data_IF_661829892730
#
_entry.id   IF_661829892730
#
_cell.length_a   1.000
_cell.length_b   1.000
_cell.length_c   1.000
_cell.angle_alpha   90.00
_cell.angle_beta   90.00
_cell.angle_gamma   90.00
#
_symmetry.space_group_name_H-M   'P 1'
#
loop_
_entity.id
_entity.type
_entity.pdbx_description
1 polymer ?
#
# COMPACT_ATOMS: atom_id res chain seq x y z
N UNK A 1 21.11 26.16 -18.14
CA UNK A 1 20.56 27.32 -18.40
C UNK A 1 19.23 26.88 -16.98
N UNK A 2 19.07 27.81 -16.08
CA UNK A 2 17.70 28.08 -15.49
C UNK A 2 16.46 27.36 -16.02
N UNK A 3 16.41 28.24 -17.30
CA UNK A 3 15.77 27.88 -18.41
C UNK A 3 14.99 26.48 -18.25
N UNK A 4 16.25 25.86 -18.77
CA UNK A 4 16.21 24.50 -19.13
C UNK A 4 15.60 23.53 -18.24
N UNK A 5 16.16 23.25 -17.06
CA UNK A 5 15.89 22.58 -15.75
C UNK A 5 14.66 23.34 -15.45
N UNK A 6 13.89 24.71 -15.18
CA UNK A 6 12.08 24.77 -15.02
C UNK A 6 10.99 24.08 -15.96
N UNK A 7 11.77 23.84 -17.49
CA UNK A 7 10.96 23.16 -18.16
C UNK A 7 10.72 21.52 -18.17
N UNK A 8 11.90 21.01 -17.81
CA UNK A 8 12.30 19.87 -17.53
C UNK A 8 11.12 19.56 -16.34
N UNK A 9 11.00 19.94 -15.17
CA UNK A 9 10.51 20.20 -13.61
C UNK A 9 9.31 20.14 -14.31
N UNK A 10 8.71 20.82 -15.05
CA UNK A 10 7.15 21.09 -15.86
C UNK A 10 6.70 19.66 -16.51
N UNK A 11 7.66 19.53 -17.09
CA UNK A 11 7.10 17.80 -18.14
C UNK A 11 7.00 17.20 -17.16
N UNK A 12 7.79 16.79 -15.73
CA UNK A 12 7.90 15.41 -15.19
C UNK A 12 6.71 15.42 -13.15
N UNK A 13 6.37 17.36 -13.55
CA UNK A 13 4.78 17.09 -12.76
C UNK A 13 3.91 16.16 -13.17
N UNK A 14 2.91 16.14 -14.26
CA UNK A 14 2.42 15.51 -15.02
C UNK A 14 2.48 13.59 -14.18
N UNK A 15 3.67 13.28 -14.98
CA UNK A 15 4.12 12.16 -14.29
C UNK A 15 3.70 11.36 -12.97
N UNK A 16 4.45 12.29 -11.99
CA UNK A 16 4.62 12.18 -10.62
C UNK A 16 3.45 12.17 -9.81
N UNK A 17 2.63 12.99 -10.73
CA UNK A 17 0.61 13.05 -9.80
C UNK A 17 0.07 11.60 -11.02
N UNK A 18 0.04 11.28 -12.15
CA UNK A 18 -0.39 10.24 -12.62
C UNK A 18 -0.10 9.22 -11.71
N UNK A 19 1.26 8.74 -11.32
CA UNK A 19 1.85 7.94 -10.15
C UNK A 19 1.03 7.44 -9.55
N UNK A 20 0.87 8.62 -8.31
CA UNK A 20 0.11 9.48 -7.41
C UNK A 20 -1.17 8.43 -7.20
N UNK A 21 -1.74 9.26 -8.66
CA UNK A 21 -3.05 8.73 -8.90
C UNK A 21 -3.12 7.15 -9.21
N UNK A 22 -2.81 6.29 -9.80
CA UNK A 22 -2.62 5.20 -9.94
C UNK A 22 -2.02 4.52 -8.51
N UNK A 23 -1.66 4.79 -7.72
CA UNK A 23 -1.47 4.19 -6.14
C UNK A 23 -2.64 4.44 -5.80
N UNK A 24 -3.47 5.37 -5.43
CA UNK A 24 -4.64 5.54 -5.12
C UNK A 24 -5.73 4.49 -5.54
N UNK A 25 -5.77 4.32 -6.79
CA UNK A 25 -6.97 3.61 -7.41
C UNK A 25 -6.30 2.56 -6.89
N UNK A 26 -5.48 1.51 -6.70
CA UNK A 26 -4.73 0.52 -6.44
C UNK A 26 -5.09 0.12 -5.44
N UNK A 27 -4.99 0.94 -4.00
CA UNK A 27 -4.91 0.80 -2.93
C UNK A 27 -6.62 0.68 -2.34
N UNK A 28 -7.62 1.89 -3.28
CA UNK A 28 -8.70 1.30 -3.19
C UNK A 28 -9.34 0.33 -3.94
N UNK A 29 -9.03 -0.19 -5.20
CA UNK A 29 -9.29 -1.33 -5.58
C UNK A 29 -9.15 -2.92 -4.93
N UNK A 30 -7.83 -2.60 -3.83
CA UNK A 30 -7.29 -3.88 -2.99
C UNK A 30 -8.11 -4.09 -1.89
N UNK A 31 -8.22 -2.66 -1.01
CA UNK A 31 -9.59 -2.94 -0.21
C UNK A 31 -10.93 -3.29 -0.63
N UNK A 32 -11.59 -3.08 -1.14
CA UNK A 32 -12.57 -3.18 -2.14
C UNK A 32 -12.63 -4.89 -2.01
N UNK A 33 -11.72 -5.47 -2.69
CA UNK A 33 -11.10 -6.81 -3.21
C UNK A 33 -11.70 -7.57 -1.68
N UNK A 34 -10.48 -7.13 -1.02
CA UNK A 34 -10.32 -7.89 0.44
C UNK A 34 -11.54 -7.77 1.45
N UNK A 35 -12.26 -6.74 1.09
CA UNK A 35 -13.51 -6.70 2.13
C UNK A 35 -14.79 -7.32 0.94
N UNK A 36 -14.51 -7.88 0.18
CA UNK A 36 -15.42 -8.41 -0.39
C UNK A 36 -15.55 -9.88 0.16
N UNK A 37 -14.66 -9.93 -0.21
CA UNK A 37 -13.83 -11.86 0.51
C UNK A 37 -14.11 -12.44 1.60
N UNK A 38 -13.78 -11.46 2.49
CA UNK A 38 -13.94 -11.02 4.04
C UNK A 38 -14.65 -10.78 4.99
N UNK A 39 -15.42 -9.49 4.65
CA UNK A 39 -16.60 -8.86 5.10
C UNK A 39 -15.57 -7.86 6.19
N UNK A 40 -14.47 -7.56 5.57
CA UNK A 40 -13.40 -6.46 7.08
C UNK A 40 -12.52 -5.83 5.58
N UNK A 41 -12.06 -4.85 6.30
CA UNK A 41 -10.77 -4.81 5.50
C UNK A 41 -9.23 -4.92 6.42
N UNK A 42 -9.31 -5.51 7.65
CA UNK A 42 -8.18 -5.18 8.60
C UNK A 42 -6.44 -6.33 7.87
N UNK A 43 -6.69 -6.99 7.33
CA UNK A 43 -5.59 -7.62 6.50
C UNK A 43 -4.92 -6.39 5.36
N UNK A 44 -5.96 -5.98 5.04
CA UNK A 44 -5.13 -4.91 4.01
C UNK A 44 -4.75 -3.22 4.66
N UNK A 45 -5.55 -3.14 5.65
CA UNK A 45 -5.08 -2.18 6.43
C UNK A 45 -3.66 -2.58 7.18
N UNK A 46 -4.01 -3.42 7.49
CA UNK A 46 -2.62 -3.71 8.40
C UNK A 46 -1.31 -3.44 7.26
N UNK A 47 -0.97 -4.62 6.32
CA UNK A 47 -0.68 -4.86 5.30
C UNK A 47 -0.15 -3.42 4.95
N UNK A 48 -0.77 -2.81 4.24
CA UNK A 48 -0.72 -0.92 3.89
C UNK A 48 0.12 -0.36 5.12
N UNK A 49 0.02 -0.24 6.31
CA UNK A 49 0.29 0.31 7.31
C UNK A 49 1.63 -0.18 7.86
N UNK A 50 1.58 -1.78 7.51
CA UNK A 50 3.24 -2.33 7.83
C UNK A 50 4.11 -1.65 6.76
N UNK A 51 3.92 -1.58 5.52
CA UNK A 51 4.48 -0.90 4.41
C UNK A 51 4.89 0.57 4.94
N UNK A 52 4.33 1.47 4.97
CA UNK A 52 4.20 2.88 5.60
C UNK A 52 5.28 3.34 6.42
N UNK A 53 5.37 2.19 7.17
CA UNK A 53 6.80 1.68 8.53
C UNK A 53 8.29 1.74 7.69
N UNK A 54 8.30 1.28 6.69
CA UNK A 54 9.57 0.73 6.06
C UNK A 54 10.27 2.41 5.36
N UNK A 55 11.12 2.49 6.02
CA UNK A 55 11.86 3.77 5.00
C UNK A 55 12.03 3.33 3.85
N UNK A 56 11.45 4.28 2.53
CA UNK A 56 11.89 3.69 1.42
C UNK A 56 13.32 3.59 0.85
N UNK A 57 14.31 4.46 1.89
CA UNK A 57 15.95 4.39 0.94
C UNK A 57 16.27 3.60 1.90
N UNK A 58 15.65 2.39 3.01
CA UNK A 58 16.39 1.06 3.55
C UNK A 58 17.26 0.18 2.59
N UNK A 59 16.08 -0.20 1.34
CA UNK A 59 16.59 -0.39 0.50
C UNK A 59 16.15 -1.99 0.76
N UNK A 60 15.52 -2.54 1.81
CA UNK A 60 14.86 -3.58 2.41
C UNK A 60 14.03 -4.30 1.48
N UNK A 61 13.21 -3.73 0.88
CA UNK A 61 12.09 -4.05 -0.27
C UNK A 61 11.89 -3.21 -1.30
N UNK A 62 12.45 -3.92 -2.62
CA UNK A 62 12.66 -3.00 -4.00
C UNK A 62 10.96 -2.92 -4.59
N UNK A 63 10.00 -2.99 -3.95
CA UNK A 63 8.81 -2.83 -4.27
C UNK A 63 8.37 -1.12 -3.82
N UNK A 64 9.17 -0.73 -2.65
CA UNK A 64 8.88 0.49 -2.23
C UNK A 64 9.64 1.52 -2.69
N UNK A 65 10.26 1.34 -3.68
CA UNK A 65 11.18 2.05 -4.25
C UNK A 65 10.52 2.89 -5.29
N UNK A 66 9.35 2.50 -6.15
CA UNK A 66 8.50 2.82 -7.21
C UNK A 66 7.00 3.03 -6.39
N UNK A 67 7.00 1.75 -5.72
CA UNK A 67 5.38 1.99 -5.01
C UNK A 67 5.80 2.96 -3.28
N UNK A 68 6.30 3.42 -3.06
CA UNK A 68 6.27 4.01 -1.60
C UNK A 68 4.59 4.40 -0.98
N UNK A 69 4.67 3.94 0.28
CA UNK A 69 3.34 3.95 0.81
C UNK A 69 3.20 5.42 1.88
N UNK A 70 2.76 6.28 1.40
CA UNK A 70 2.51 7.37 2.09
C UNK A 70 1.30 7.53 3.46
N UNK A 71 1.50 8.80 4.35
CA UNK A 71 0.60 8.38 5.29
C UNK A 71 -0.99 8.86 4.76
N UNK A 72 -0.85 9.95 3.66
CA UNK A 72 -1.75 9.95 2.98
C UNK A 72 -2.83 8.83 2.76
N UNK A 73 -2.09 7.52 1.96
CA UNK A 73 -2.66 6.87 1.34
C UNK A 73 -3.37 5.64 2.47
N UNK A 74 -2.36 5.53 3.46
CA UNK A 74 -2.91 4.47 4.46
C UNK A 74 -4.65 5.40 5.31
N UNK A 75 -4.57 6.73 5.27
CA UNK A 75 -5.53 7.62 5.96
C UNK A 75 -7.05 7.58 4.57
N UNK A 76 -6.27 7.46 3.56
CA UNK A 76 -7.88 7.48 2.42
C UNK A 76 -8.53 5.67 2.56
N UNK A 77 -7.44 4.11 2.48
CA UNK A 77 -8.35 3.45 2.76
C UNK A 77 -8.70 3.38 4.10
N UNK A 78 -8.53 4.16 5.12
CA UNK A 78 -8.92 3.90 6.44
C UNK A 78 -10.41 5.22 6.18
N UNK A 79 -10.32 6.15 5.97
CA UNK A 79 -11.82 6.52 5.16
C UNK A 79 -12.85 6.03 4.51
N UNK A 80 -12.45 5.54 3.15
CA UNK A 80 -12.96 4.51 2.60
C UNK A 80 -13.65 3.16 3.34
N UNK A 81 -12.68 2.52 4.23
CA UNK A 81 -13.02 1.40 5.18
C UNK A 81 -14.54 1.97 6.37
N UNK A 82 -14.29 3.20 6.61
CA UNK A 82 -15.15 4.31 7.44
C UNK A 82 -16.66 4.57 7.03
N UNK A 83 -16.30 4.46 5.48
CA UNK A 83 -17.88 4.95 4.46
C UNK A 83 -18.07 3.73 3.98
N UNK A 84 -17.86 2.95 3.88
CA UNK A 84 -18.39 1.75 3.49
C UNK A 84 -18.99 0.91 4.85
N UNK A 85 -18.76 1.26 6.28
CA UNK A 85 -18.76 0.14 7.51
C UNK A 85 -17.98 -0.69 7.33
N UNK A 86 -17.11 -1.14 6.92
CA UNK A 86 -15.78 -1.85 7.04
C UNK A 86 -15.01 -1.70 7.96
N UNK A 87 -15.03 -2.40 9.16
CA UNK A 87 -13.87 -2.84 10.43
C UNK A 87 -12.62 -2.86 9.31
N UNK A 88 -11.73 -1.87 10.42
CA UNK A 88 -10.40 -2.47 9.70
C UNK A 88 -9.55 -3.32 11.17
N UNK A 89 -10.20 -3.66 12.12
CA UNK A 89 -9.68 -5.58 12.08
C UNK A 89 -11.15 -6.70 12.09
N UNK A 90 -11.02 -7.52 11.80
CA UNK A 90 -11.64 -8.39 11.91
C UNK A 90 -11.03 -10.45 12.24
N UNK A 91 -11.64 -11.39 12.00
CA UNK A 91 -11.26 -12.61 12.03
C UNK A 91 -10.14 -12.94 10.96
N UNK A 92 -8.91 -13.43 11.75
CA UNK A 92 -8.11 -13.90 11.19
C UNK A 92 -8.42 -14.85 10.45
N UNK A 93 -7.75 -15.02 9.20
CA UNK A 93 -7.63 -16.47 8.10
C UNK A 93 -6.59 -16.91 9.15
N UNK A 94 -6.18 -18.19 8.82
CA UNK A 94 -5.02 -19.08 8.77
C UNK A 94 -4.29 -18.68 7.52
N UNK A 95 -2.97 -18.80 7.71
CA UNK A 95 -2.21 -19.04 7.02
C UNK A 95 -2.32 -20.17 6.34
N UNK A 96 -2.66 -20.67 4.53
CA UNK A 96 -2.10 -22.36 4.27
C UNK A 96 -1.28 -22.72 4.82
N UNK A 97 -1.20 -23.88 5.44
CA UNK A 97 -0.38 -25.38 5.76
C UNK A 97 0.99 -24.91 5.03
N UNK A 98 0.91 -25.00 3.61
CA UNK A 98 2.20 -24.53 2.78
C UNK A 98 3.07 -23.37 3.14
N UNK A 99 2.21 -22.46 3.54
CA UNK A 99 3.01 -20.83 3.85
C UNK A 99 3.34 -21.36 5.50
N UNK A 100 2.81 -21.87 6.24
CA UNK A 100 3.16 -21.75 7.43
C UNK A 100 4.38 -22.09 7.49
N UNK A 101 4.60 -23.53 7.00
CA UNK A 101 6.32 -24.26 7.29
C UNK A 101 7.24 -23.27 6.38
N UNK A 102 7.12 -22.05 6.12
CA UNK A 102 7.96 -21.20 5.75
C UNK A 102 8.40 -20.52 6.49
N UNK A 103 8.26 -20.09 7.94
CA UNK A 103 8.30 -19.40 8.57
C UNK A 103 9.06 -20.47 9.54
N UNK A 104 9.23 -21.57 9.34
CA UNK A 104 10.16 -22.61 10.17
C UNK A 104 11.73 -22.61 10.13
N UNK A 105 11.72 -22.51 8.19
CA UNK A 105 13.13 -23.02 7.72
C UNK A 105 14.10 -21.38 7.68
N UNK A 106 13.31 -20.36 8.01
CA UNK A 106 14.16 -19.08 8.54
C UNK A 106 14.57 -19.34 10.29
N UNK A 107 14.77 -20.22 10.82
CA UNK A 107 15.40 -20.00 12.37
C UNK A 107 16.00 -21.44 12.14
N UNK A 108 16.14 -22.14 11.31
CA UNK A 108 17.42 -22.78 11.67
C UNK A 108 18.60 -22.69 10.55
#
# INVERSE_FOLDING_TARGET
>A
SIAGNAMQMAATLPLLKYSRDQEAAADREAIIAVATVYGHAGGAHDALSALGRIRPDSGDVGFLRTHPVSAERVAAVEALARERGWALDGARTPLPAALAELKEAKNK
#
